data_IF_412660594012
#
_entry.id   IF_412660594012
#
_cell.length_a   1.000
_cell.length_b   1.000
_cell.length_c   1.000
_cell.angle_alpha   90.00
_cell.angle_beta   90.00
_cell.angle_gamma   90.00
#
_symmetry.space_group_name_H-M   'P 1'
#
loop_
_entity.id
_entity.type
_entity.pdbx_description
1 polymer ?
#
# COMPACT_ATOMS: atom_id res chain seq x y z
N UNK A 1 -9.10 0.93 7.94
CA UNK A 1 -8.23 1.87 9.25
C UNK A 1 -8.74 2.80 9.91
N UNK A 2 -9.58 3.93 8.89
CA UNK A 2 -9.98 5.31 9.06
C UNK A 2 -10.74 5.09 10.25
N UNK A 3 -12.24 4.37 10.28
CA UNK A 3 -13.13 4.39 11.42
C UNK A 3 -12.29 3.77 12.96
N UNK A 4 -11.43 3.05 12.81
CA UNK A 4 -10.75 2.35 13.86
C UNK A 4 -9.89 3.21 14.70
N UNK A 5 -8.85 3.71 13.89
CA UNK A 5 -7.26 4.51 13.86
C UNK A 5 -7.41 5.96 13.95
N UNK A 6 -8.42 6.39 13.43
CA UNK A 6 -8.95 7.97 13.69
C UNK A 6 -9.77 8.42 14.24
N UNK A 7 -9.40 9.21 15.30
CA UNK A 7 -9.92 10.15 15.90
C UNK A 7 -11.03 10.98 15.61
N UNK A 8 -12.15 11.26 15.49
CA UNK A 8 -13.06 12.27 15.06
C UNK A 8 -14.24 12.13 15.18
N UNK A 9 -15.63 13.21 14.32
CA UNK A 9 -16.93 12.61 14.61
C UNK A 9 -17.38 12.14 13.34
N UNK A 10 -17.96 10.56 13.47
CA UNK A 10 -18.82 10.00 12.11
C UNK A 10 -18.61 10.52 11.39
N UNK A 11 -19.26 12.13 11.00
CA UNK A 11 -19.35 12.88 9.51
C UNK A 11 -17.92 12.58 9.28
N UNK A 12 -16.80 13.49 9.94
CA UNK A 12 -15.57 13.55 9.39
C UNK A 12 -14.87 12.51 8.87
N UNK A 13 -14.81 10.84 9.75
CA UNK A 13 -14.63 9.76 8.99
C UNK A 13 -15.50 9.55 8.01
N UNK A 14 -16.71 9.72 7.45
CA UNK A 14 -17.49 9.02 6.24
C UNK A 14 -16.71 10.04 5.02
N UNK A 15 -16.54 11.82 5.25
CA UNK A 15 -16.04 12.45 4.36
C UNK A 15 -14.50 11.90 4.41
N UNK A 16 -13.74 11.86 5.16
CA UNK A 16 -12.52 11.48 4.68
C UNK A 16 -12.37 10.24 3.82
N UNK A 17 -13.12 9.07 3.99
CA UNK A 17 -12.96 7.83 3.66
C UNK A 17 -13.71 8.21 1.96
N UNK A 18 -14.63 8.75 1.80
CA UNK A 18 -15.33 9.06 0.32
C UNK A 18 -14.20 10.22 -0.22
N UNK A 19 -13.36 10.87 0.43
CA UNK A 19 -12.82 11.62 -0.33
C UNK A 19 -11.29 10.91 -0.61
N UNK A 20 -10.72 9.94 0.48
CA UNK A 20 -9.35 9.05 0.16
C UNK A 20 -10.08 8.08 -1.37
N UNK A 21 -11.28 7.51 -1.29
CA UNK A 21 -11.70 6.51 -2.33
C UNK A 21 -11.94 7.77 -3.67
N UNK A 22 -12.31 8.82 -3.61
CA UNK A 22 -12.45 9.65 -4.46
C UNK A 22 -10.80 9.78 -5.46
N UNK A 23 -10.02 10.29 -4.62
CA UNK A 23 -8.84 10.44 -4.80
C UNK A 23 -8.39 9.09 -5.71
N UNK A 24 -8.46 7.69 -4.98
CA UNK A 24 -7.79 6.45 -5.06
C UNK A 24 -8.21 6.28 -6.65
N UNK A 25 -9.87 6.38 -6.76
CA UNK A 25 -10.50 6.19 -7.88
C UNK A 25 -9.68 7.13 -9.07
N UNK A 26 -9.75 8.44 -8.92
CA UNK A 26 -9.33 9.22 -9.86
C UNK A 26 -8.04 8.99 -10.36
N UNK A 27 -6.87 8.82 -9.62
CA UNK A 27 -5.46 8.23 -9.43
C UNK A 27 -5.44 6.97 -10.41
N UNK A 28 -6.24 6.15 -10.22
CA UNK A 28 -6.43 5.01 -11.05
C UNK A 28 -6.51 5.01 -12.50
N UNK A 29 -8.29 6.17 -12.86
CA UNK A 29 -8.83 6.60 -13.78
C UNK A 29 -7.73 7.09 -15.02
N UNK A 30 -7.00 8.14 -14.35
CA UNK A 30 -5.80 8.88 -15.17
C UNK A 30 -5.04 8.30 -15.45
N UNK A 31 -4.55 7.15 -15.21
CA UNK A 31 -3.36 6.09 -15.17
C UNK A 31 -4.20 5.15 -16.14
N UNK A 32 -4.97 4.75 -15.99
CA UNK A 32 -5.84 4.10 -17.29
C UNK A 32 -5.48 4.93 -18.62
N UNK A 33 -6.05 6.04 -18.47
CA UNK A 33 -6.19 7.15 -19.18
C UNK A 33 -4.99 7.18 -19.82
N UNK A 34 -4.09 7.85 -19.75
CA UNK A 34 -2.55 8.14 -19.37
C UNK A 34 -1.83 6.78 -20.47
N UNK A 35 -2.09 5.89 -19.72
CA UNK A 35 -1.47 4.15 -20.55
C UNK A 35 -2.00 4.17 -21.50
N UNK A 36 -3.28 3.94 -21.86
CA UNK A 36 -4.24 3.95 -23.11
C UNK A 36 -3.66 4.50 -24.33
N UNK A 37 -3.70 5.96 -23.45
CA UNK A 37 -3.68 6.80 -25.06
C UNK A 37 -2.18 6.82 -25.04
N UNK A 38 -0.78 6.55 -24.74
CA UNK A 38 0.45 6.29 -25.25
C UNK A 38 0.74 4.98 -25.69
N UNK A 39 -0.39 4.15 -25.16
CA UNK A 39 -0.17 2.75 -25.92
C UNK A 39 -0.73 2.62 -27.32
N UNK A 40 -2.23 3.66 -27.79
CA UNK A 40 -2.68 3.90 -29.15
C UNK A 40 -1.56 4.51 -30.02
N UNK A 41 -1.22 5.81 -29.50
CA UNK A 41 -0.12 6.77 -29.81
C UNK A 41 0.88 6.01 -30.37
N UNK A 42 1.64 5.24 -29.84
CA UNK A 42 3.25 4.61 -30.01
C UNK A 42 2.74 3.02 -31.02
N UNK A 43 1.15 2.52 -30.95
CA UNK A 43 0.79 1.96 -31.92
C UNK A 43 0.39 2.49 -33.55
N UNK A 44 -0.23 3.44 -33.46
CA UNK A 44 -0.10 4.56 -34.76
C UNK A 44 1.07 5.12 -35.05
N UNK A 45 1.96 5.05 -34.45
CA UNK A 45 2.99 5.46 -34.52
C UNK A 45 4.39 4.73 -35.53
N UNK A 46 4.27 3.44 -35.01
CA UNK A 46 4.90 2.14 -35.26
C UNK A 46 4.31 0.76 -35.89
N UNK A 47 3.11 1.00 -36.29
CA UNK A 47 1.85 0.28 -37.30
C UNK A 47 2.07 -1.01 -36.18
N UNK A 48 3.02 -1.40 -35.19
CA UNK A 48 3.02 -2.72 -34.50
C UNK A 48 2.77 -2.73 -33.32
N UNK A 49 2.34 -3.44 -32.53
CA UNK A 49 2.37 -3.71 -31.06
C UNK A 49 3.69 -4.22 -30.47
N UNK A 50 4.72 -3.70 -29.94
CA UNK A 50 5.83 -4.23 -29.68
C UNK A 50 6.13 -4.11 -28.10
N UNK A 51 6.10 -5.22 -27.06
CA UNK A 51 5.94 -5.43 -25.64
C UNK A 51 6.64 -4.52 -24.84
N UNK A 52 7.35 -3.81 -25.12
CA UNK A 52 8.54 -2.84 -24.61
C UNK A 52 7.36 -1.10 -24.82
N UNK A 53 6.24 -1.20 -25.59
CA UNK A 53 5.66 -0.11 -25.84
C UNK A 53 4.69 -0.12 -23.87
N UNK A 54 4.42 -1.31 -23.96
CA UNK A 54 3.36 -1.04 -22.38
C UNK A 54 4.26 -0.97 -21.47
N UNK A 55 5.47 -1.03 -21.33
CA UNK A 55 6.49 -0.72 -19.83
C UNK A 55 6.41 0.51 -20.35
N UNK A 56 7.62 1.23 -21.23
CA UNK A 56 7.61 2.82 -21.06
C UNK A 56 6.07 3.25 -21.02
N UNK A 57 5.03 2.92 -21.55
CA UNK A 57 3.60 3.86 -21.37
C UNK A 57 3.24 3.25 -19.98
N UNK A 58 3.38 2.26 -18.82
CA UNK A 58 3.49 2.35 -18.23
C UNK A 58 4.25 3.19 -16.97
N UNK A 59 5.90 3.01 -17.52
CA UNK A 59 6.53 4.26 -16.37
C UNK A 59 6.09 5.39 -16.88
N UNK A 60 5.95 6.28 -18.23
CA UNK A 60 5.28 7.52 -18.02
C UNK A 60 3.92 7.77 -17.35
N UNK A 61 3.07 7.13 -17.05
CA UNK A 61 1.64 6.49 -16.74
C UNK A 61 1.86 6.88 -15.10
N UNK A 62 3.33 6.15 -14.87
CA UNK A 62 3.79 5.80 -13.23
C UNK A 62 4.04 7.20 -12.73
N UNK A 63 4.94 7.44 -13.43
CA UNK A 63 5.91 9.20 -13.24
C UNK A 63 5.07 10.26 -13.09
N UNK A 64 3.93 10.34 -14.17
CA UNK A 64 2.75 11.28 -13.94
C UNK A 64 1.84 12.07 -12.81
N UNK A 65 1.30 10.34 -12.89
CA UNK A 65 0.03 10.24 -11.85
C UNK A 65 0.42 9.93 -10.00
N UNK A 66 1.34 8.99 -9.96
CA UNK A 66 2.12 8.42 -9.00
C UNK A 66 3.44 8.80 -7.99
N UNK A 67 3.89 9.51 -8.93
CA UNK A 67 5.39 10.36 -8.72
C UNK A 67 5.29 11.24 -7.72
N UNK A 68 4.37 11.94 -7.05
CA UNK A 68 3.74 12.58 -5.75
C UNK A 68 4.32 11.57 -4.62
N UNK A 69 4.55 12.15 -3.35
CA UNK A 69 5.00 11.52 -2.39
C UNK A 69 4.34 12.06 -1.30
N UNK A 70 2.59 10.98 -1.39
CA UNK A 70 1.64 11.26 -0.66
C UNK A 70 1.42 9.96 0.23
N UNK A 71 0.40 10.03 1.53
CA UNK A 71 0.05 8.29 2.12
C UNK A 71 -0.31 7.79 1.17
N UNK A 72 -1.37 8.49 0.50
CA UNK A 72 -2.37 7.44 -0.49
C UNK A 72 -1.09 6.94 -1.79
N UNK A 73 -0.69 7.67 -2.47
CA UNK A 73 0.25 7.17 -3.59
C UNK A 73 1.33 6.05 -3.04
N UNK A 74 2.18 6.35 -1.76
CA UNK A 74 3.23 5.95 -1.19
C UNK A 74 2.33 4.14 -0.86
N UNK A 75 1.20 3.88 -0.42
CA UNK A 75 0.38 2.99 -0.37
C UNK A 75 0.40 2.08 -1.05
N UNK A 76 -0.35 3.05 -2.29
CA UNK A 76 -0.10 1.99 -3.69
C UNK A 76 0.89 1.60 -4.27
N UNK A 77 2.06 2.76 -4.15
CA UNK A 77 3.24 2.42 -4.92
C UNK A 77 4.31 0.94 -3.83
N UNK A 78 3.86 0.77 -2.45
CA UNK A 78 4.32 0.00 -1.77
C UNK A 78 3.45 -1.48 -1.90
N UNK A 79 2.27 -1.61 -1.98
CA UNK A 79 1.55 -2.59 -2.25
C UNK A 79 1.85 -2.85 -3.79
N UNK A 80 1.77 -2.03 -4.94
CA UNK A 80 2.46 -2.92 -6.47
C UNK A 80 3.85 -3.60 -5.84
N UNK A 81 4.92 -2.87 -5.84
CA UNK A 81 6.25 -3.33 -5.49
C UNK A 81 6.11 -4.55 -4.97
N UNK A 82 5.50 -4.74 -3.65
CA UNK A 82 5.32 -6.24 -3.31
C UNK A 82 4.76 -7.11 -4.38
N UNK A 83 3.92 -6.63 -4.93
CA UNK A 83 3.22 -7.71 -6.00
C UNK A 83 4.25 -7.98 -6.98
N UNK A 84 4.54 -7.33 -7.59
CA UNK A 84 6.04 -7.43 -8.70
C UNK A 84 7.13 -7.51 -8.12
N UNK A 85 7.62 -7.79 -6.91
CA UNK A 85 9.02 -8.48 -6.56
C UNK A 85 8.28 -9.95 -6.19
N UNK A 86 7.21 -10.32 -5.52
CA UNK A 86 6.60 -11.67 -5.93
C UNK A 86 6.46 -12.14 -7.42
N UNK A 87 5.50 -11.84 -8.35
CA UNK A 87 5.96 -11.84 -9.38
C UNK A 87 6.86 -12.28 -10.26
N UNK A 88 8.14 -11.37 -9.68
CA UNK A 88 9.55 -11.41 -10.68
C UNK A 88 10.13 -12.59 -9.69
N UNK A 89 10.27 -12.88 -8.73
CA UNK A 89 10.42 -13.95 -8.10
C UNK A 89 9.89 -15.67 -8.41
N UNK A 90 8.47 -15.21 -9.05
CA UNK A 90 7.91 -16.35 -9.92
C UNK A 90 8.44 -16.81 -10.94
N UNK A 91 9.09 -15.69 -11.82
CA UNK A 91 8.95 -15.73 -13.53
C UNK A 91 10.66 -16.04 -13.29
N UNK A 92 11.18 -15.52 -12.31
CA UNK A 92 12.69 -16.17 -12.19
C UNK A 92 12.65 -17.40 -11.42
N UNK A 93 11.76 -18.08 -11.11
CA UNK A 93 12.03 -19.64 -10.85
C UNK A 93 11.13 -20.45 -12.51
N UNK A 94 10.32 -19.87 -12.96
CA UNK A 94 10.08 -19.98 -14.08
C UNK A 94 11.40 -20.19 -15.32
N UNK A 95 11.83 -19.28 -15.53
CA UNK A 95 12.77 -19.48 -16.47
C UNK A 95 13.96 -20.21 -15.85
N UNK A 96 13.63 -20.57 -14.78
CA UNK A 96 15.02 -21.79 -14.44
C UNK A 96 16.20 -20.55 -13.47
N UNK A 97 15.98 -19.81 -13.86
CA UNK A 97 17.15 -18.58 -12.90
C UNK A 97 17.26 -19.46 -11.55
N UNK A 98 16.36 -19.44 -10.54
CA UNK A 98 16.21 -19.54 -9.50
C UNK A 98 15.19 -21.25 -9.35
N UNK A 99 16.21 -22.10 -8.19
CA UNK A 99 15.43 -23.73 -8.54
C UNK A 99 14.37 -23.38 -7.51
N UNK A 100 13.12 -24.28 -7.99
CA UNK A 100 12.19 -24.52 -7.56
C UNK A 100 12.16 -25.07 -6.27
N UNK A 101 11.72 -24.08 -5.59
CA UNK A 101 11.59 -24.52 -3.43
C UNK A 101 11.25 -26.23 -3.43
N UNK A 102 11.19 -26.83 -2.93
CA UNK A 102 10.55 -28.47 -2.95
C UNK A 102 9.93 -28.32 -1.59
N UNK A 103 9.59 -27.27 -0.81
CA UNK A 103 9.21 -27.25 0.51
C UNK A 103 8.40 -25.81 0.12
N UNK A 104 7.18 -25.30 0.42
CA UNK A 104 6.65 -24.26 0.60
C UNK A 104 7.47 -22.99 0.86
N UNK A 105 7.70 -21.92 1.06
CA UNK A 105 8.61 -20.68 1.39
C UNK A 105 7.70 -19.90 2.26
N UNK A 106 6.74 -20.06 2.07
CA UNK A 106 5.90 -19.01 2.88
C UNK A 106 6.26 -18.62 4.45
N UNK A 107 6.24 -19.95 4.95
CA UNK A 107 5.99 -19.75 6.22
C UNK A 107 7.44 -19.20 6.89
N UNK A 108 8.68 -19.17 6.35
CA UNK A 108 9.55 -18.61 6.22
C UNK A 108 9.67 -17.37 6.29
N UNK A 109 9.30 -16.84 5.28
CA UNK A 109 8.83 -15.74 4.91
C UNK A 109 8.35 -14.68 5.69
N UNK A 110 7.08 -15.85 6.60
CA UNK A 110 6.09 -14.72 7.32
C UNK A 110 6.55 -14.60 8.55
N UNK A 111 7.49 -15.70 8.84
CA UNK A 111 8.30 -15.18 9.97
C UNK A 111 9.18 -14.20 9.96
N UNK A 112 10.12 -13.99 9.24
CA UNK A 112 11.39 -13.52 9.09
C UNK A 112 10.31 -11.89 8.89
N UNK A 113 9.59 -12.01 8.12
CA UNK A 113 8.86 -10.35 7.67
C UNK A 113 7.77 -10.06 8.89
N UNK A 114 7.64 -10.76 9.80
CA UNK A 114 6.48 -10.21 11.22
C UNK A 114 7.75 -10.05 11.87
N UNK A 115 8.97 -10.86 12.28
CA UNK A 115 9.92 -10.54 12.94
C UNK A 115 10.57 -9.22 13.46
N UNK A 116 11.21 -8.61 11.37
CA UNK A 116 11.62 -7.44 11.23
C UNK A 116 10.71 -6.39 11.00
N UNK A 117 9.23 -6.74 11.33
CA UNK A 117 8.11 -5.63 11.15
C UNK A 117 8.19 -5.13 13.13
N UNK A 118 8.31 -5.78 13.93
CA UNK A 118 8.25 -6.17 15.17
C UNK A 118 9.45 -5.34 15.94
N UNK A 119 10.69 -6.42 15.36
CA UNK A 119 11.71 -5.35 15.92
C UNK A 119 12.13 -3.81 15.32
N UNK A 120 12.00 -3.47 14.21
CA UNK A 120 11.59 -2.28 13.67
C UNK A 120 10.53 -1.61 14.64
N UNK A 121 9.28 -2.00 14.90
CA UNK A 121 8.55 -1.58 15.75
C UNK A 121 8.83 -0.61 17.18
N UNK A 122 9.68 -1.87 17.69
CA UNK A 122 10.39 -1.57 18.81
C UNK A 122 11.37 -0.67 19.23
N UNK A 123 12.44 -0.46 17.96
CA UNK A 123 13.96 0.12 18.40
C UNK A 123 14.05 0.99 16.90
N UNK A 124 13.10 1.33 15.86
CA UNK A 124 13.44 2.09 14.99
C UNK A 124 11.63 2.87 14.35
N UNK A 125 10.58 3.18 15.18
CA UNK A 125 9.05 3.06 14.85
C UNK A 125 9.06 3.92 13.73
N UNK A 126 10.00 5.69 13.75
CA UNK A 126 9.85 6.52 12.90
C UNK A 126 10.05 5.93 11.50
N UNK A 127 10.64 4.49 11.00
CA UNK A 127 11.22 4.53 9.60
C UNK A 127 10.25 3.52 9.12
N UNK A 128 9.02 3.07 10.19
CA UNK A 128 7.41 2.24 9.29
C UNK A 128 7.12 3.58 8.61
N UNK A 129 6.29 2.36 7.49
CA UNK A 129 5.11 3.76 7.49
C UNK A 129 4.41 4.29 8.23
N UNK A 130 3.91 5.36 8.34
CA UNK A 130 3.06 6.14 8.99
C UNK A 130 1.38 5.44 9.62
N UNK A 131 0.81 4.84 8.36
CA UNK A 131 -0.23 3.43 8.19
C UNK A 131 0.04 2.57 9.31
N UNK A 132 0.96 1.84 9.12
CA UNK A 132 1.89 0.55 10.00
C UNK A 132 1.72 1.12 11.21
N UNK A 133 2.74 2.10 11.80
CA UNK A 133 2.57 2.56 13.45
C UNK A 133 1.51 2.78 13.80
N UNK A 134 0.12 3.68 12.90
CA UNK A 134 -0.79 3.62 13.60
C UNK A 134 -1.60 2.40 14.41
N UNK A 135 -1.43 1.27 13.33
CA UNK A 135 -2.13 0.27 13.74
C UNK A 135 -1.29 -0.55 15.04
N UNK A 136 -0.40 -0.78 14.74
CA UNK A 136 0.56 -0.87 15.63
C UNK A 136 0.83 -0.78 17.47
N UNK A 137 1.05 0.87 17.40
CA UNK A 137 0.53 1.78 18.40
C UNK A 137 -0.54 0.86 18.74
N UNK A 138 -1.74 1.00 17.94
CA UNK A 138 -3.31 1.20 18.61
C UNK A 138 -3.23 -0.49 19.10
N UNK A 139 -3.11 -1.72 18.94
CA UNK A 139 -2.93 -2.83 18.49
C UNK A 139 -1.66 -2.79 20.11
N UNK A 140 -0.81 -2.79 19.91
CA UNK A 140 0.21 -2.71 21.13
C UNK A 140 0.68 -1.90 22.40
N UNK A 141 0.55 -0.39 22.05
CA UNK A 141 0.61 0.67 23.12
C UNK A 141 -0.28 0.84 23.73
N UNK A 142 -1.69 1.34 23.14
CA UNK A 142 -2.87 1.85 23.42
C UNK A 142 -3.77 0.70 23.89
N UNK A 143 -3.46 -0.66 23.93
CA UNK A 143 -4.51 -2.06 24.18
C UNK A 143 -3.86 -2.25 26.12
N UNK A 144 -3.37 -1.51 26.30
CA UNK A 144 -2.01 -1.57 27.91
C UNK A 144 -2.93 -0.72 28.38
N UNK A 145 -3.70 0.31 28.49
CA UNK A 145 -4.87 0.95 28.66
C UNK A 145 -6.06 0.52 28.97
N UNK A 146 -7.36 0.06 29.12
CA UNK A 146 -8.12 -0.31 29.47
C UNK A 146 -8.95 0.80 30.59
N UNK A 147 -9.61 1.13 29.48
CA UNK A 147 -10.99 2.24 30.72
C UNK A 147 -12.10 1.69 30.80
N UNK A 148 -12.83 1.30 29.55
CA UNK A 148 -14.25 0.78 29.42
C UNK A 148 -14.59 0.04 28.32
N UNK A 149 -15.57 -0.73 28.01
CA UNK A 149 -15.63 -1.75 27.03
C UNK A 149 -16.16 -0.25 25.61
N UNK A 150 -16.66 0.30 26.28
CA UNK A 150 -16.79 1.86 25.05
C UNK A 150 -15.88 2.19 24.54
N UNK A 151 -13.92 1.57 24.54
CA UNK A 151 -12.97 1.39 24.14
C UNK A 151 -12.65 1.05 22.95
N UNK A 152 -13.45 -0.49 22.73
CA UNK A 152 -13.25 -1.31 21.82
C UNK A 152 -14.11 -1.31 20.83
N UNK A 153 -15.93 0.20 20.77
CA UNK A 153 -16.75 0.07 19.84
C UNK A 153 -16.72 1.31 19.41
N UNK A 154 -16.19 2.61 20.53
CA UNK A 154 -16.86 3.66 19.93
C UNK A 154 -15.60 4.59 19.92
N UNK A 155 -14.36 4.49 21.07
CA UNK A 155 -13.87 5.81 21.48
C UNK A 155 -12.17 5.07 21.56
N UNK A 156 -11.48 5.67 20.82
CA UNK A 156 -9.78 5.49 20.88
C UNK A 156 -9.34 6.07 21.89
N UNK A 157 -9.33 7.28 22.58
CA UNK A 157 -9.13 8.04 23.21
C UNK A 157 -10.19 8.98 24.06
N UNK A 158 -10.51 9.23 25.28
CA UNK A 158 -10.96 9.98 25.75
C UNK A 158 -9.81 12.00 25.50
N UNK A 159 -10.69 12.60 25.12
CA UNK A 159 -9.78 13.74 24.96
C UNK A 159 -9.38 14.03 26.50
N UNK A 160 -8.15 14.10 26.61
CA UNK A 160 -7.96 14.91 28.08
C UNK A 160 -7.33 15.80 27.79
N UNK A 161 -8.81 16.82 27.37
CA UNK A 161 -8.38 18.04 27.09
C UNK A 161 -8.68 18.99 28.70
N UNK A 162 -7.63 18.83 29.81
CA UNK A 162 -7.58 20.34 30.64
C UNK A 162 -7.96 21.29 29.37
#
# INVERSE_FOLDING_TARGET
MTFLFKSGSLKEKLKAILQATYIHSKCLAYFVFTYKGLMAMQSRMQGKKVPVHSFIAAFIAGWLILGETNNINSQVNMYVLSRVLFGLSRLAVEKGYIPQPKQNPFPIFAAVVWGLVLWLFENHRHTLQPSLQSSMTYLYDDSNVWHDISDFLVYNKRSTTK
#
